data_IF_524755534595
#
_entry.id   IF_524755534595
#
_cell.length_a   1.000
_cell.length_b   1.000
_cell.length_c   1.000
_cell.angle_alpha   90.00
_cell.angle_beta   90.00
_cell.angle_gamma   90.00
#
_symmetry.space_group_name_H-M   'P 1'
#
loop_
_entity.id
_entity.type
_entity.pdbx_description
1 polymer ?
#
# COMPACT_ATOMS: atom_id res chain seq x y z
N UNK A 1 2.80 -9.83 26.76
CA UNK A 1 1.54 -10.45 25.89
C UNK A 1 1.86 -11.51 25.06
N UNK A 2 0.99 -12.63 24.98
CA UNK A 2 0.66 -13.39 23.97
C UNK A 2 0.14 -13.01 22.79
N UNK A 3 0.72 -12.65 21.74
CA UNK A 3 0.87 -12.03 19.92
C UNK A 3 0.52 -13.35 19.32
N UNK A 4 -0.44 -13.22 18.80
CA UNK A 4 -0.92 -14.22 17.64
C UNK A 4 -0.47 -13.27 16.15
N UNK A 5 0.91 -14.49 15.66
CA UNK A 5 0.74 -13.83 14.32
C UNK A 5 0.31 -14.31 13.18
N UNK A 6 -0.81 -13.93 12.75
CA UNK A 6 -1.35 -15.00 11.59
C UNK A 6 -0.50 -14.10 9.93
N UNK A 7 -0.13 -15.53 9.31
CA UNK A 7 0.50 -15.01 8.33
C UNK A 7 0.02 -16.56 7.36
N UNK A 8 0.70 -16.69 6.34
CA UNK A 8 0.94 -17.95 5.34
C UNK A 8 -0.84 -17.06 4.15
N UNK A 9 -1.79 -17.59 4.62
CA UNK A 9 -2.88 -17.90 3.45
C UNK A 9 -2.80 -18.63 2.47
N UNK A 10 -3.70 -18.29 1.17
CA UNK A 10 -4.41 -19.08 -0.20
C UNK A 10 -3.74 -18.12 -1.12
N UNK A 11 -3.37 -16.70 -0.76
CA UNK A 11 -2.83 -15.96 -1.82
C UNK A 11 -1.09 -16.41 -2.38
N UNK A 12 -1.27 -15.36 -4.08
CA UNK A 12 -0.29 -15.94 -4.63
C UNK A 12 1.18 -15.12 -3.55
N UNK A 13 0.30 -13.96 -2.40
CA UNK A 13 1.56 -13.03 -2.00
C UNK A 13 2.27 -14.45 -0.49
N UNK A 14 1.39 -15.61 -0.45
CA UNK A 14 1.57 -16.28 0.70
C UNK A 14 3.47 -16.86 1.47
N UNK A 15 4.36 -16.51 0.62
CA UNK A 15 5.38 -16.78 0.90
C UNK A 15 6.35 -15.33 1.38
N UNK A 16 5.76 -14.47 1.02
CA UNK A 16 6.25 -13.01 1.05
C UNK A 16 5.64 -12.72 2.47
N UNK A 17 4.02 -13.30 3.01
CA UNK A 17 3.56 -13.50 4.18
C UNK A 17 4.42 -13.78 5.30
N UNK A 18 4.89 -15.34 5.02
CA UNK A 18 5.14 -16.31 5.19
C UNK A 18 6.48 -15.98 5.79
N UNK A 19 7.62 -14.87 5.37
CA UNK A 19 8.55 -13.99 5.62
C UNK A 19 8.11 -12.97 6.54
N UNK A 20 7.40 -12.08 5.94
CA UNK A 20 7.31 -11.26 6.91
C UNK A 20 6.81 -11.33 8.30
N UNK A 21 5.31 -12.76 8.66
CA UNK A 21 5.37 -13.18 9.54
C UNK A 21 6.63 -13.75 10.56
N UNK A 22 7.31 -14.51 10.01
CA UNK A 22 8.76 -14.85 10.82
C UNK A 22 9.44 -13.75 11.42
N UNK A 23 9.78 -12.45 10.89
CA UNK A 23 10.12 -11.22 11.29
C UNK A 23 9.31 -10.55 12.59
N UNK A 24 8.05 -10.65 11.79
CA UNK A 24 7.19 -10.05 13.23
C UNK A 24 7.40 -11.07 14.44
N UNK A 25 7.34 -11.86 14.23
CA UNK A 25 7.94 -12.92 15.37
C UNK A 25 8.97 -12.96 16.35
N UNK A 26 10.24 -12.68 15.26
CA UNK A 26 11.43 -12.42 15.61
C UNK A 26 11.44 -11.30 16.76
N UNK A 27 11.05 -9.71 15.82
CA UNK A 27 10.79 -8.56 16.57
C UNK A 27 9.99 -8.41 18.08
N UNK A 28 9.18 -9.35 17.98
CA UNK A 28 7.98 -9.82 19.41
C UNK A 28 9.11 -10.46 20.09
N UNK A 29 9.55 -10.86 19.84
CA UNK A 29 10.53 -12.05 20.95
C UNK A 29 11.56 -11.02 21.22
N UNK A 30 11.75 -10.12 20.72
CA UNK A 30 13.38 -8.96 21.39
C UNK A 30 12.62 -8.02 21.56
N UNK A 31 10.90 -7.69 21.80
CA UNK A 31 10.19 -6.91 22.09
C UNK A 31 9.78 -7.89 23.56
N UNK A 32 10.31 -8.95 24.12
CA UNK A 32 9.85 -9.57 24.97
C UNK A 32 8.26 -9.95 25.30
N UNK A 33 7.64 -10.29 24.05
CA UNK A 33 6.52 -10.87 24.24
C UNK A 33 6.19 -11.67 23.67
N UNK A 34 5.32 -12.72 23.96
CA UNK A 34 5.40 -14.38 23.39
C UNK A 34 4.45 -14.84 21.81
N UNK A 35 5.03 -14.97 20.84
CA UNK A 35 4.16 -14.37 19.83
C UNK A 35 4.14 -16.25 19.38
N UNK A 36 2.99 -16.25 18.71
CA UNK A 36 2.01 -18.02 18.41
C UNK A 36 2.29 -17.72 16.39
N UNK A 37 2.54 -18.10 15.95
CA UNK A 37 2.80 -18.21 14.81
C UNK A 37 1.03 -18.98 14.05
N UNK A 38 0.35 -18.31 13.51
CA UNK A 38 -0.70 -19.38 13.04
C UNK A 38 -1.24 -19.14 11.24
N UNK A 39 -0.64 -20.32 11.04
CA UNK A 39 -1.29 -19.92 9.32
C UNK A 39 -2.41 -20.22 8.77
N UNK A 40 -3.18 -19.40 8.28
CA UNK A 40 -4.66 -18.83 8.06
C UNK A 40 -4.83 -20.03 7.38
N UNK A 41 -5.42 -20.69 7.71
CA UNK A 41 -6.51 -22.04 6.69
C UNK A 41 -7.87 -22.28 7.43
N UNK A 42 -8.21 -23.22 7.06
CA UNK A 42 -9.68 -23.57 7.87
C UNK A 42 -9.53 -23.77 9.11
N UNK A 43 -8.93 -23.69 9.43
CA UNK A 43 -8.75 -24.06 11.10
C UNK A 43 -8.43 -22.91 11.90
N UNK A 44 -8.76 -21.69 11.49
CA UNK A 44 -8.17 -20.54 11.97
C UNK A 44 -8.99 -20.27 13.13
N UNK A 45 -10.37 -20.35 12.95
CA UNK A 45 -11.17 -19.87 14.45
C UNK A 45 -11.08 -20.80 15.42
N UNK A 46 -11.28 -22.24 15.12
CA UNK A 46 -10.39 -23.19 16.23
C UNK A 46 -9.11 -23.21 17.13
N UNK A 47 -8.18 -21.97 16.26
CA UNK A 47 -6.92 -22.08 16.45
C UNK A 47 -6.68 -21.15 17.40
N UNK A 48 -7.59 -20.16 17.39
CA UNK A 48 -7.65 -18.73 17.42
C UNK A 48 -8.07 -19.28 18.98
N UNK A 49 -9.43 -19.83 18.81
CA UNK A 49 -9.93 -20.01 20.43
C UNK A 49 -9.44 -20.90 21.21
N UNK A 50 -8.45 -22.03 20.80
CA UNK A 50 -7.29 -22.74 21.86
C UNK A 50 -6.42 -22.03 22.08
N UNK A 51 -5.35 -20.90 21.52
CA UNK A 51 -4.74 -20.30 21.50
C UNK A 51 -4.95 -19.20 22.65
N UNK A 52 -6.08 -18.46 22.26
CA UNK A 52 -6.55 -17.08 23.19
C UNK A 52 -5.60 -16.39 23.61
N UNK A 53 -5.35 -15.77 22.16
CA UNK A 53 -3.89 -14.62 22.36
C UNK A 53 -4.57 -13.58 23.15
N UNK A 54 -3.99 -12.92 23.28
CA UNK A 54 -4.36 -11.33 23.86
C UNK A 54 -4.14 -10.01 23.05
N UNK A 55 -3.86 -10.28 21.99
CA UNK A 55 -4.29 -9.53 20.44
C UNK A 55 -3.29 -10.53 18.94
N UNK A 56 -4.01 -9.57 18.18
CA UNK A 56 -3.51 -10.16 16.70
C UNK A 56 -2.10 -9.23 15.61
N UNK A 57 -1.70 -10.07 15.55
CA UNK A 57 -1.09 -9.01 14.23
C UNK A 57 -1.43 -9.60 12.81
N UNK A 58 -1.29 -9.10 12.09
CA UNK A 58 -2.22 -9.43 10.47
C UNK A 58 -0.69 -9.53 9.88
N UNK A 59 -0.20 -10.68 9.32
CA UNK A 59 1.20 -10.62 8.22
C UNK A 59 0.50 -11.01 6.94
N UNK A 60 -0.82 -11.47 6.95
CA UNK A 60 -0.83 -11.97 5.76
C UNK A 60 -0.69 -10.65 4.41
N UNK A 61 -0.61 -11.04 3.35
CA UNK A 61 -0.62 -10.51 2.09
C UNK A 61 -1.28 -10.51 0.92
N UNK A 62 -1.80 -9.44 1.18
CA UNK A 62 -2.49 -9.54 -0.45
C UNK A 62 -4.49 -9.93 0.54
N UNK A 63 -4.88 -10.79 -0.37
CA UNK A 63 -6.61 -10.95 0.09
C UNK A 63 -6.56 -11.90 1.20
N UNK A 64 -7.51 -11.74 2.22
CA UNK A 64 -7.80 -12.01 3.13
C UNK A 64 -6.92 -10.83 4.22
N UNK A 65 -5.70 -10.51 4.37
CA UNK A 65 -4.82 -9.73 5.18
C UNK A 65 -5.12 -8.59 4.88
N UNK A 66 -5.04 -7.72 3.85
CA UNK A 66 -5.08 -6.35 3.59
C UNK A 66 -6.86 -5.96 3.37
N UNK A 67 -7.68 -6.81 2.96
CA UNK A 67 -8.88 -6.49 2.29
C UNK A 67 -10.23 -6.47 3.55
N UNK A 68 -9.86 -6.58 4.68
CA UNK A 68 -10.54 -6.17 5.92
C UNK A 68 -10.85 -7.69 6.32
N UNK A 69 -11.05 -8.87 5.78
CA UNK A 69 -11.93 -10.36 5.84
C UNK A 69 -10.83 -10.87 7.10
N UNK A 70 -9.78 -10.61 7.62
CA UNK A 70 -8.88 -11.10 9.09
C UNK A 70 -9.98 -10.51 9.62
N UNK A 71 -9.57 -8.70 9.32
CA UNK A 71 -10.22 -8.26 10.72
C UNK A 71 -11.29 -8.04 11.49
N UNK A 72 -12.56 -7.88 10.10
CA UNK A 72 -13.97 -8.88 10.24
C UNK A 72 -14.11 -9.66 11.25
N UNK A 73 -13.12 -10.83 10.88
CA UNK A 73 -13.34 -11.99 11.56
C UNK A 73 -12.63 -11.97 13.31
N UNK A 74 -11.69 -11.64 13.61
CA UNK A 74 -10.93 -10.62 14.89
C UNK A 74 -12.17 -10.07 15.62
N UNK A 75 -12.86 -9.04 14.89
CA UNK A 75 -13.72 -8.34 15.44
C UNK A 75 -14.83 -9.10 16.04
N UNK A 76 -15.33 -9.80 15.22
CA UNK A 76 -16.63 -11.09 15.39
C UNK A 76 -15.80 -11.58 16.49
N UNK A 77 -14.92 -12.21 16.49
CA UNK A 77 -14.38 -13.06 18.08
C UNK A 77 -13.83 -12.68 18.78
N UNK A 78 -13.83 -10.91 19.17
CA UNK A 78 -13.78 -9.87 20.08
C UNK A 78 -12.34 -10.30 20.67
N UNK A 79 -11.35 -10.07 19.39
CA UNK A 79 -10.13 -9.88 19.58
C UNK A 79 -9.31 -9.08 19.14
N UNK A 80 -8.34 -8.47 20.06
CA UNK A 80 -7.93 -7.35 19.79
C UNK A 80 -6.91 -7.59 18.38
N UNK A 81 -6.02 -6.68 17.97
CA UNK A 81 -5.69 -6.74 16.38
C UNK A 81 -4.91 -5.25 16.27
N UNK A 82 -3.68 -5.51 16.18
CA UNK A 82 -2.37 -4.23 15.55
C UNK A 82 -2.98 -3.39 14.17
N UNK A 83 -3.39 -2.37 13.96
CA UNK A 83 -3.60 -1.24 12.65
C UNK A 83 -5.08 -1.09 12.34
N UNK A 84 -5.07 -0.77 11.24
CA UNK A 84 -6.87 -0.37 11.00
C UNK A 84 -7.32 -1.70 11.29
N UNK A 85 -8.88 -0.82 11.09
CA UNK A 85 -10.02 -1.47 11.27
C UNK A 85 -10.34 -2.20 10.24
N UNK A 86 -11.74 -3.24 10.08
CA UNK A 86 -12.23 -3.97 8.63
C UNK A 86 -12.50 -3.11 7.46
N UNK A 87 -13.19 -2.06 7.77
CA UNK A 87 -13.98 -1.11 6.87
C UNK A 87 -12.77 -0.10 6.10
N UNK A 88 -11.70 -0.04 7.32
CA UNK A 88 -10.68 0.83 6.73
C UNK A 88 -10.00 -0.03 5.82
N UNK A 89 -9.35 -1.28 6.06
CA UNK A 89 -8.57 -1.71 5.29
C UNK A 89 -9.15 -2.47 3.43
N UNK A 90 -10.82 -2.77 3.82
CA UNK A 90 -11.55 -2.75 2.60
C UNK A 90 -11.34 -1.82 1.76
N UNK A 91 -11.63 -0.34 2.45
CA UNK A 91 -11.55 1.12 1.48
C UNK A 91 -9.81 1.54 0.90
N UNK A 92 -9.06 0.88 1.48
CA UNK A 92 -7.59 0.47 1.12
C UNK A 92 -7.56 -0.27 -0.15
N UNK A 93 -8.06 -0.97 -0.13
CA UNK A 93 -7.80 -2.21 -0.71
C UNK A 93 -8.12 -1.95 -2.21
N UNK A 94 -9.33 -1.41 -2.59
CA UNK A 94 -9.85 -0.67 -4.00
C UNK A 94 -9.30 0.61 -4.12
N UNK A 95 -8.06 0.50 -4.81
CA UNK A 95 -7.21 1.69 -5.38
C UNK A 95 -8.43 3.20 -6.14
N UNK A 96 -9.38 2.12 -6.70
CA UNK A 96 -10.12 3.42 -7.58
C UNK A 96 -11.35 3.83 -6.22
N UNK A 97 -10.98 3.87 -5.10
CA UNK A 97 -11.76 4.68 -3.99
C UNK A 97 -10.80 6.25 -4.04
N UNK A 98 -9.79 5.84 -4.01
CA UNK A 98 -8.59 6.83 -3.47
C UNK A 98 -9.73 8.21 -3.76
N UNK A 99 -9.93 8.80 -4.66
CA UNK A 99 -10.19 10.02 -5.85
C UNK A 99 -11.46 10.61 -5.04
N UNK A 100 -12.62 9.51 -4.21
CA UNK A 100 -13.69 9.46 -3.74
C UNK A 100 -13.71 9.85 -2.35
N UNK A 101 -12.45 9.34 -1.76
CA UNK A 101 -12.20 9.46 -0.26
C UNK A 101 -11.51 11.07 -0.02
N UNK A 102 -10.95 11.28 -0.80
CA UNK A 102 -9.63 12.26 -0.92
C UNK A 102 -10.94 13.14 -1.20
N UNK A 103 -11.79 13.84 -2.44
CA UNK A 103 -12.40 14.57 -2.25
C UNK A 103 -13.59 14.89 -1.11
N UNK A 104 -14.38 13.54 -0.70
CA UNK A 104 -14.99 13.41 0.20
C UNK A 104 -14.77 14.69 1.76
N UNK A 105 -13.19 14.10 2.28
CA UNK A 105 -12.29 14.80 3.44
C UNK A 105 -12.23 15.83 2.91
N UNK A 106 -12.01 17.03 1.75
CA UNK A 106 -11.96 17.89 1.22
C UNK A 106 -13.17 18.36 1.80
N UNK A 107 -14.28 17.84 1.03
CA UNK A 107 -15.63 18.94 0.99
C UNK A 107 -16.00 18.89 2.69
N UNK A 108 -15.90 17.88 3.29
CA UNK A 108 -16.08 17.46 4.92
C UNK A 108 -15.33 18.90 5.95
N UNK A 109 -13.71 19.80 5.76
CA UNK A 109 -12.69 19.74 5.90
C UNK A 109 -13.07 21.51 5.79
N UNK A 110 -13.52 21.64 4.07
CA UNK A 110 -13.32 23.29 3.43
C UNK A 110 -11.66 23.49 3.07
N UNK A 111 -10.57 22.34 3.05
CA UNK A 111 -9.59 22.60 2.96
C UNK A 111 -8.88 22.31 1.68
N UNK A 112 -8.38 22.87 0.92
CA UNK A 112 -7.65 22.24 -0.26
C UNK A 112 -6.30 20.77 0.63
N UNK A 113 -6.96 19.56 -0.71
CA UNK A 113 -5.51 18.95 -0.45
C UNK A 113 -4.20 19.29 -1.01
N UNK A 114 -3.17 19.13 -0.85
CA UNK A 114 -1.60 18.86 -1.27
C UNK A 114 -1.34 17.54 -2.26
N UNK A 115 -2.09 16.46 -1.87
CA UNK A 115 -2.14 15.31 -2.22
C UNK A 115 -2.76 14.85 -3.52
N UNK A 116 -2.35 15.01 -4.83
CA UNK A 116 -2.77 14.34 -5.97
C UNK A 116 -2.88 13.47 -6.31
N UNK A 117 -3.62 12.75 -7.67
CA UNK A 117 -3.53 11.55 -8.08
C UNK A 117 -3.47 11.84 -9.55
N UNK A 118 -3.02 10.15 -10.42
CA UNK A 118 -2.97 10.19 -11.84
C UNK A 118 -4.68 10.15 -12.40
N UNK A 119 -4.80 11.01 -12.84
CA UNK A 119 -6.45 11.24 -13.72
C UNK A 119 -6.74 10.02 -14.74
N UNK A 120 -7.66 9.13 -14.49
CA UNK A 120 -7.93 7.85 -14.86
C UNK A 120 -9.78 7.77 -14.71
N UNK A 121 -9.85 6.24 -14.92
CA UNK A 121 -10.74 5.45 -14.77
C UNK A 121 -10.91 4.24 -14.50
N UNK A 122 -12.38 3.54 -13.67
CA UNK A 122 -12.23 2.11 -13.34
C UNK A 122 -13.43 1.67 -14.46
N UNK A 123 -12.64 0.11 -14.68
CA UNK A 123 -13.69 0.36 -15.52
C UNK A 123 -13.71 -1.73 -15.10
N UNK A 124 -14.97 -2.04 -15.13
CA UNK A 124 -15.41 -3.26 -15.41
C UNK A 124 -15.45 -4.26 -16.12
N UNK A 125 -14.81 -5.66 -16.10
CA UNK A 125 -15.08 -6.74 -16.93
C UNK A 125 -16.33 -6.96 -17.46
N UNK A 126 -17.03 -6.34 -16.78
CA UNK A 126 -18.79 -6.62 -17.83
C UNK A 126 -18.70 -5.62 -18.99
N UNK A 127 -18.06 -4.78 -18.54
CA UNK A 127 -18.14 -3.55 -19.84
C UNK A 127 -17.59 -3.61 -20.45
N UNK A 128 -15.66 -4.40 -20.56
CA UNK A 128 -14.94 -4.49 -21.19
C UNK A 128 -15.20 -5.79 -22.38
N UNK A 129 -16.24 -6.71 -21.65
CA UNK A 129 -16.72 -8.35 -22.26
C UNK A 129 -17.56 -7.82 -23.27
N UNK A 130 -18.60 -6.25 -23.14
CA UNK A 130 -19.76 -6.14 -23.76
C UNK A 130 -19.44 -5.29 -24.84
N UNK A 131 -18.15 -4.26 -24.67
CA UNK A 131 -17.79 -3.07 -25.53
C UNK A 131 -16.61 -4.23 -26.53
N UNK A 132 -15.73 -5.12 -26.00
CA UNK A 132 -15.11 -5.81 -26.59
C UNK A 132 -13.18 -4.85 -26.60
N UNK A 133 -12.11 -5.71 -26.99
CA UNK A 133 -10.77 -4.71 -26.04
C UNK A 133 -10.52 -3.32 -27.40
N UNK A 134 -11.21 -3.63 -28.17
CA UNK A 134 -11.15 -2.43 -29.62
C UNK A 134 -11.85 -1.34 -28.85
N UNK A 135 -13.05 -1.73 -28.65
CA UNK A 135 -13.79 -0.42 -28.41
C UNK A 135 -13.58 -0.18 -26.67
N UNK A 136 -12.90 -0.31 -25.88
CA UNK A 136 -12.44 -0.30 -24.43
C UNK A 136 -11.28 0.75 -24.98
N UNK A 137 -10.77 0.69 -25.80
CA UNK A 137 -9.21 1.30 -25.56
C UNK A 137 -10.00 2.83 -26.49
N UNK A 138 -10.72 2.37 -27.38
CA UNK A 138 -11.02 4.25 -27.95
C UNK A 138 -11.69 4.72 -27.29
N UNK A 139 -12.85 4.42 -25.89
CA UNK A 139 -13.22 5.18 -24.93
C UNK A 139 -11.87 5.76 -24.31
N UNK A 140 -10.67 5.03 -23.50
CA UNK A 140 -9.94 5.62 -23.05
C UNK A 140 -9.16 6.64 -23.83
N UNK A 141 -8.69 6.57 -25.35
CA UNK A 141 -8.22 7.71 -25.72
C UNK A 141 -8.57 8.84 -25.86
N UNK A 142 -10.16 8.86 -25.76
CA UNK A 142 -10.79 10.01 -25.67
C UNK A 142 -11.32 10.51 -24.50
N UNK A 143 -10.81 9.84 -23.11
CA UNK A 143 -11.19 10.00 -22.36
C UNK A 143 -10.55 10.66 -21.22
N UNK A 144 -9.19 10.15 -21.14
CA UNK A 144 -7.98 10.68 -20.24
C UNK A 144 -6.75 11.50 -20.83
N UNK A 145 -6.71 12.84 -20.37
CA UNK A 145 -5.71 13.84 -20.61
C UNK A 145 -5.11 13.59 -20.54
N UNK A 146 -3.95 13.80 -21.70
CA UNK A 146 -2.38 13.89 -21.83
C UNK A 146 -2.13 12.45 -22.91
N UNK A 147 -3.10 11.81 -22.88
CA UNK A 147 -3.11 10.39 -23.81
C UNK A 147 -2.12 9.49 -23.05
N UNK A 148 -1.31 8.66 -23.93
CA UNK A 148 -0.25 8.18 -23.99
C UNK A 148 1.06 8.53 -23.38
N UNK A 149 1.61 7.70 -22.24
CA UNK A 149 1.66 6.44 -22.02
C UNK A 149 0.61 6.53 -20.88
N UNK A 150 -0.16 5.34 -20.89
CA UNK A 150 -1.45 5.11 -19.69
C UNK A 150 -0.94 3.88 -18.84
N UNK A 151 -1.08 4.06 -17.39
CA UNK A 151 -0.83 3.35 -16.73
C UNK A 151 -2.24 2.24 -16.77
N UNK A 152 -2.03 0.89 -16.45
CA UNK A 152 -3.12 -0.25 -16.14
C UNK A 152 -2.87 -1.38 -15.54
N UNK A 153 -3.92 -0.93 -14.31
CA UNK A 153 -3.18 -1.78 -13.03
C UNK A 153 -5.02 -2.42 -12.10
N UNK A 154 -5.27 -3.63 -12.09
CA UNK A 154 -6.05 -4.20 -11.14
C UNK A 154 -6.32 -3.45 -9.79
N UNK A 155 -7.47 -3.05 -10.06
CA UNK A 155 -7.75 -2.00 -8.94
C UNK A 155 -7.33 -2.68 -7.49
N UNK A 156 -7.67 -4.15 -6.96
CA UNK A 156 -7.38 -4.74 -5.78
C UNK A 156 -6.55 -5.51 -5.65
N UNK A 157 -5.68 -5.78 -6.52
CA UNK A 157 -3.88 -6.61 -6.61
C UNK A 157 -2.90 -5.82 -5.92
N UNK A 158 -1.84 -6.34 -5.23
CA UNK A 158 -0.87 -6.12 -4.41
C UNK A 158 -0.30 -6.43 -5.46
N UNK A 159 1.18 -6.28 -5.05
CA UNK A 159 2.93 -6.34 -5.65
C UNK A 159 2.94 -6.14 -7.18
N UNK A 160 2.22 -5.20 -7.66
CA UNK A 160 1.78 -4.75 -9.06
C UNK A 160 1.91 -6.16 -9.85
N UNK A 161 1.31 -7.03 -9.78
CA UNK A 161 0.78 -8.06 -10.40
C UNK A 161 -0.46 -7.16 -11.26
N UNK A 162 -0.47 -7.68 -12.73
CA UNK A 162 -1.25 -7.26 -13.91
C UNK A 162 -1.04 -5.53 -14.18
N UNK A 163 -0.05 -4.66 -13.78
CA UNK A 163 0.12 -3.41 -13.83
C UNK A 163 1.03 -3.48 -15.10
N UNK A 164 0.41 -2.48 -16.12
CA UNK A 164 1.32 -2.17 -17.17
C UNK A 164 1.58 -0.87 -17.53
N UNK A 165 2.61 -0.25 -18.53
CA UNK A 165 2.97 0.78 -19.03
C UNK A 165 2.37 0.80 -20.22
N UNK A 166 0.94 1.20 -20.62
CA UNK A 166 0.90 1.23 -22.55
C UNK A 166 1.45 2.59 -22.79
N UNK A 167 2.00 2.30 -24.19
CA UNK A 167 3.12 3.48 -25.13
C UNK A 167 1.74 3.65 -26.03
N UNK A 168 0.90 3.13 -26.53
CA UNK A 168 0.19 2.96 -27.59
C UNK A 168 -0.94 2.00 -27.40
N UNK A 169 -2.21 2.30 -28.49
CA UNK A 169 -3.61 1.38 -28.55
C UNK A 169 -2.90 0.24 -28.68
N UNK A 170 -2.14 -0.84 -29.20
CA UNK A 170 -2.03 -2.57 -28.77
C UNK A 170 -1.64 -2.17 -27.38
N UNK A 171 -0.55 -1.74 -27.18
CA UNK A 171 0.19 -2.24 -25.33
C UNK A 171 -1.29 -1.66 -24.43
N UNK A 172 -2.64 -1.18 -24.96
CA UNK A 172 -3.22 -0.86 -24.40
C UNK A 172 -4.14 -2.03 -23.87
N UNK A 173 -4.76 -2.36 -25.56
CA UNK A 173 -5.57 -3.74 -25.81
C UNK A 173 -4.89 -4.69 -24.71
N UNK A 174 -3.69 -5.04 -25.09
CA UNK A 174 -3.15 -6.34 -24.26
C UNK A 174 -2.92 -6.46 -22.14
N UNK A 175 -2.58 -4.93 -22.26
CA UNK A 175 -2.66 -4.49 -21.09
C UNK A 175 -3.88 -4.97 -20.50
N UNK A 176 -5.10 -4.54 -21.17
CA UNK A 176 -6.50 -4.47 -20.12
C UNK A 176 -6.82 -6.18 -20.54
N UNK A 177 -6.22 -6.87 -21.36
CA UNK A 177 -6.55 -8.45 -20.97
C UNK A 177 -5.80 -9.18 -20.40
N UNK A 178 -4.79 -9.12 -20.00
CA UNK A 178 -4.05 -9.03 -18.57
C UNK A 178 -4.36 -9.09 -17.20
N UNK A 179 -4.88 -7.34 -17.34
CA UNK A 179 -5.13 -6.81 -15.69
C UNK A 179 -6.88 -7.62 -15.32
N UNK A 180 -7.44 -7.83 -16.75
CA UNK A 180 -8.59 -8.59 -16.06
C UNK A 180 -8.47 -9.82 -15.90
N UNK A 181 -7.43 -10.47 -15.94
CA UNK A 181 -7.54 -11.98 -15.62
C UNK A 181 -6.86 -12.09 -13.87
N UNK A 182 -6.52 -10.73 -13.69
CA UNK A 182 -6.37 -10.71 -11.71
C UNK A 182 -7.74 -10.04 -11.16
N UNK A 183 -7.96 -9.19 -11.49
CA UNK A 183 -9.19 -8.51 -11.43
C UNK A 183 -10.48 -8.42 -12.07
N UNK A 184 -11.76 -8.19 -11.47
CA UNK A 184 -13.24 -7.91 -12.23
C UNK A 184 -13.23 -6.13 -12.77
N UNK A 185 -11.95 -5.24 -11.91
CA UNK A 185 -11.98 -4.08 -12.23
C UNK A 185 -10.83 -3.83 -12.17
N UNK A 186 -10.45 -2.66 -12.72
CA UNK A 186 -9.17 -2.39 -13.91
C UNK A 186 -9.28 -0.65 -13.95
N UNK A 187 -8.10 -0.18 -13.42
CA UNK A 187 -7.53 1.45 -13.43
C UNK A 187 -6.98 1.53 -14.76
N UNK A 188 -7.39 2.46 -15.35
CA UNK A 188 -6.58 3.05 -16.91
C UNK A 188 -6.40 4.85 -16.56
N UNK A 189 -5.28 4.85 -16.35
CA UNK A 189 -4.80 6.28 -16.10
C UNK A 189 -3.37 7.01 -16.63
N UNK A 190 -3.44 8.41 -16.43
CA UNK A 190 -1.90 8.65 -16.75
C UNK A 190 -1.01 7.77 -15.96
N UNK A 191 -0.02 7.60 -17.03
CA UNK A 191 1.40 7.71 -16.31
C UNK A 191 1.72 8.57 -15.87
N UNK A 192 2.59 8.22 -14.13
CA UNK A 192 3.34 9.22 -13.88
C UNK A 192 4.80 9.01 -14.06
N UNK A 193 5.78 9.33 -14.76
CA UNK A 193 6.98 9.95 -14.21
C UNK A 193 7.76 10.94 -13.29
N UNK A 194 9.01 10.64 -12.43
CA UNK A 194 9.12 11.14 -11.35
C UNK A 194 10.21 10.36 -10.54
N UNK A 195 10.18 10.92 -9.19
CA UNK A 195 10.52 10.44 -8.25
C UNK A 195 9.68 9.20 -7.47
N UNK A 196 10.28 8.03 -7.48
CA UNK A 196 9.20 7.27 -6.40
C UNK A 196 9.35 6.85 -5.49
N UNK A 197 8.66 7.08 -4.53
CA UNK A 197 8.75 7.57 -2.59
C UNK A 197 7.46 6.21 -2.03
N UNK A 198 7.81 6.17 -1.01
CA UNK A 198 7.11 5.52 0.17
C UNK A 198 7.10 6.21 1.31
N UNK A 199 5.94 6.94 1.90
CA UNK A 199 5.69 7.29 3.23
C UNK A 199 5.01 6.57 3.96
N UNK A 200 6.00 6.31 4.98
CA UNK A 200 5.38 5.34 6.04
C UNK A 200 5.24 5.99 7.00
N UNK A 201 3.79 5.64 7.80
CA UNK A 201 2.89 6.68 9.04
C UNK A 201 2.88 5.98 9.79
N UNK A 202 3.26 6.22 11.61
CA UNK A 202 2.66 5.83 12.75
C UNK A 202 2.09 6.84 13.16
N UNK A 203 1.16 5.86 14.19
CA UNK A 203 -0.18 6.52 15.46
C UNK A 203 -1.54 6.74 14.80
N UNK A 204 -2.63 7.41 14.91
CA UNK A 204 -3.64 7.52 14.36
C UNK A 204 -4.10 8.63 14.66
N UNK A 205 -5.14 8.91 13.95
CA UNK A 205 -5.83 10.33 13.79
C UNK A 205 -5.03 11.64 13.80
N UNK A 206 -5.12 12.45 14.83
CA UNK A 206 -4.19 13.43 14.92
C UNK A 206 -3.04 13.22 15.49
N UNK A 207 -2.47 12.27 15.70
CA UNK A 207 -1.29 11.90 16.80
C UNK A 207 -0.51 11.21 15.61
N UNK A 208 -0.86 10.66 14.04
CA UNK A 208 -0.87 10.16 13.16
C UNK A 208 0.70 10.86 12.81
N UNK A 209 1.70 10.45 12.63
CA UNK A 209 3.01 11.63 12.20
C UNK A 209 3.97 10.51 10.70
N UNK A 210 4.40 11.41 9.68
CA UNK A 210 4.68 10.82 8.61
C UNK A 210 6.44 10.24 9.39
N UNK A 211 6.42 8.98 9.11
CA UNK A 211 8.56 8.77 9.21
C UNK A 211 9.28 9.35 7.80
N UNK A 212 10.34 9.30 7.83
CA UNK A 212 11.11 9.98 6.65
C UNK A 212 10.60 9.37 5.32
N UNK A 213 10.42 10.14 4.03
CA UNK A 213 9.99 9.65 3.04
C UNK A 213 11.17 8.61 2.32
N UNK A 214 10.80 7.45 1.75
CA UNK A 214 11.99 6.26 1.79
C UNK A 214 11.71 6.83 0.05
N UNK A 215 12.86 7.00 -0.84
CA UNK A 215 13.39 7.06 -1.95
C UNK A 215 13.32 5.42 -2.94
N UNK A 216 12.49 5.03 -3.65
CA UNK A 216 12.81 3.51 -4.23
C UNK A 216 13.00 3.65 -5.78
N UNK A 217 14.28 2.76 -5.95
CA UNK A 217 15.55 3.22 -6.72
C UNK A 217 15.49 1.65 -7.37
N UNK A 218 14.61 1.37 -8.73
CA UNK A 218 15.08 0.03 -9.38
C UNK A 218 16.35 0.26 -9.84
N UNK A 219 16.86 -0.77 -9.42
CA UNK A 219 18.14 -0.65 -10.55
C UNK A 219 17.92 -1.11 -12.10
N UNK A 220 16.72 -1.79 -12.47
CA UNK A 220 16.51 -2.28 -13.77
C UNK A 220 14.93 -1.78 -14.22
N UNK A 221 14.73 -1.22 -15.20
CA UNK A 221 13.02 -1.26 -15.36
C UNK A 221 12.14 -0.31 -14.64
N UNK A 222 11.06 -0.95 -14.15
CA UNK A 222 10.28 -0.02 -13.55
C UNK A 222 9.75 -0.77 -11.94
N UNK A 223 9.60 -0.46 -10.67
CA UNK A 223 9.24 -0.81 -9.77
C UNK A 223 8.08 -1.84 -9.84
N UNK A 224 8.37 -3.00 -10.45
CA UNK A 224 7.10 -3.94 -10.80
C UNK A 224 7.00 -5.31 -9.97
N UNK A 225 6.28 -6.13 -10.32
CA UNK A 225 6.10 -7.04 -9.60
C UNK A 225 7.79 -8.24 -9.21
N UNK A 226 8.70 -8.23 -10.90
CA UNK A 226 9.66 -9.05 -10.43
C UNK A 226 10.89 -8.14 -9.63
N UNK A 227 11.22 -6.59 -9.41
CA UNK A 227 11.50 -5.73 -8.56
C UNK A 227 11.27 -5.95 -7.04
N UNK A 228 9.74 -5.45 -7.05
CA UNK A 228 9.13 -5.92 -5.54
C UNK A 228 9.14 -7.67 -4.64
N UNK A 229 9.31 -8.44 -5.15
CA UNK A 229 9.94 -9.86 -4.91
C UNK A 229 11.56 -10.29 -5.14
N UNK A 230 12.04 -9.38 -5.56
CA UNK A 230 13.33 -9.72 -5.84
C UNK A 230 14.42 -8.59 -4.89
N UNK A 231 14.81 -9.42 -3.54
CA UNK A 231 15.52 -8.59 -2.96
C UNK A 231 17.17 -7.66 -3.55
N UNK A 232 17.39 -7.85 -4.51
CA UNK A 232 18.69 -7.26 -4.86
C UNK A 232 18.32 -6.42 -6.34
N UNK A 233 17.45 -5.95 -6.25
CA UNK A 233 16.69 -4.96 -7.61
C UNK A 233 16.41 -4.11 -7.83
N UNK A 234 16.10 -3.81 -6.38
CA UNK A 234 15.63 -2.09 -5.86
C UNK A 234 16.91 -1.69 -4.64
N UNK A 235 17.10 -0.59 -4.91
CA UNK A 235 17.52 0.24 -3.96
C UNK A 235 16.75 1.16 -2.76
N UNK A 236 16.71 1.70 -1.33
CA UNK A 236 16.43 1.93 -0.52
C UNK A 236 17.06 3.57 -0.25
N UNK A 237 16.55 4.41 -0.40
CA UNK A 237 17.11 5.67 0.31
C UNK A 237 16.50 6.31 0.98
N UNK A 238 16.40 6.23 2.79
CA UNK A 238 15.68 6.83 3.49
C UNK A 238 16.21 7.66 4.42
N UNK A 239 16.33 8.83 4.71
CA UNK A 239 15.37 9.60 4.37
C UNK A 239 15.78 9.53 2.59
N UNK A 240 15.10 10.27 1.84
CA UNK A 240 14.75 10.58 0.33
C UNK A 240 16.04 11.28 -0.20
N UNK A 241 16.66 11.32 -1.14
CA UNK A 241 17.64 11.82 -1.45
C UNK A 241 17.46 13.43 -1.78
N UNK A 242 17.88 14.86 -1.25
CA UNK A 242 17.45 15.76 -1.58
C UNK A 242 17.68 16.26 -2.69
N UNK A 243 18.56 16.11 -3.52
CA UNK A 243 19.38 15.73 -5.08
C UNK A 243 18.05 15.06 -5.50
N UNK A 244 17.26 14.33 -5.51
CA UNK A 244 16.28 13.83 -6.69
C UNK A 244 15.25 14.97 -6.34
N UNK A 245 15.01 15.40 -5.43
CA UNK A 245 13.79 16.14 -5.58
C UNK A 245 14.08 17.64 -5.96
N UNK A 246 14.90 18.57 -5.90
CA UNK A 246 15.51 19.57 -6.13
C UNK A 246 17.33 19.97 -6.29
N UNK A 247 17.75 20.36 -6.71
CA UNK A 247 19.31 21.35 -7.30
C UNK A 247 19.42 22.07 -5.81
N UNK A 248 18.53 22.70 -5.21
CA UNK A 248 18.27 23.98 -4.49
C UNK A 248 17.83 23.11 -2.95
N UNK A 249 18.54 23.00 -1.95
CA UNK A 249 18.25 22.16 -0.78
C UNK A 249 17.48 22.74 -0.70
N UNK A 250 16.93 24.16 -0.41
CA UNK A 250 15.95 24.11 0.39
C UNK A 250 14.85 24.05 0.05
N UNK A 251 14.95 24.11 -1.30
CA UNK A 251 13.43 23.90 -2.40
C UNK A 251 13.00 22.46 -2.44
N UNK A 252 14.25 21.46 -1.84
CA UNK A 252 14.00 20.41 -2.20
C UNK A 252 14.04 19.61 -0.52
N UNK A 253 13.83 20.42 1.00
CA UNK A 253 12.96 20.41 1.78
C UNK A 253 11.96 20.60 1.84
N UNK A 254 11.55 21.70 1.07
CA UNK A 254 10.00 22.09 1.21
C UNK A 254 9.02 21.03 0.22
N UNK A 255 9.32 20.52 -0.88
CA UNK A 255 9.02 19.40 -1.33
C UNK A 255 9.15 18.45 -0.70
N UNK A 256 10.22 17.98 0.47
CA UNK A 256 10.12 16.65 0.98
C UNK A 256 8.61 16.72 2.28
N UNK A 257 8.70 18.04 3.02
CA UNK A 257 7.39 18.26 3.82
C UNK A 257 6.23 18.11 3.23
N UNK A 258 5.98 18.64 1.93
CA UNK A 258 4.43 18.71 0.90
C UNK A 258 4.50 17.47 0.59
N UNK A 259 5.57 16.28 0.68
CA UNK A 259 5.30 14.94 0.15
C UNK A 259 4.75 14.25 1.55
N UNK A 260 5.13 14.59 2.88
CA UNK A 260 4.80 14.15 4.02
C UNK A 260 3.63 14.44 4.20
N UNK A 261 3.28 15.77 4.06
CA UNK A 261 1.64 16.44 4.40
C UNK A 261 1.23 15.86 3.62
N UNK A 262 0.73 15.48 2.13
CA UNK A 262 -0.05 14.60 1.32
C UNK A 262 -0.27 13.29 1.72
N UNK A 263 0.72 12.34 2.56
CA UNK A 263 0.46 11.08 2.72
C UNK A 263 -0.01 11.26 4.23
N UNK A 264 0.04 12.07 4.80
CA UNK A 264 -0.45 12.21 6.20
C UNK A 264 -2.20 12.77 5.89
N UNK A 265 -2.04 13.40 4.54
CA UNK A 265 -3.40 13.63 4.23
C UNK A 265 -4.19 12.68 4.14
N UNK A 266 -3.51 12.19 3.36
CA UNK A 266 -4.45 10.22 2.46
C UNK A 266 -4.64 9.87 3.64
N UNK A 267 -3.50 9.05 4.46
CA UNK A 267 -3.68 8.07 5.64
C UNK A 267 -4.65 8.85 6.74
N UNK A 268 -4.96 10.16 7.00
CA UNK A 268 -6.44 11.02 7.57
C UNK A 268 -7.30 10.58 7.11
N UNK A 269 -7.90 10.86 5.80
CA UNK A 269 -9.14 10.77 4.93
C UNK A 269 -9.89 8.95 4.75
N UNK A 270 -8.59 8.04 4.99
CA UNK A 270 -9.45 6.81 4.89
C UNK A 270 -9.49 6.65 6.45
N UNK A 271 -8.86 7.35 7.51
CA UNK A 271 -8.89 6.80 8.55
C UNK A 271 -8.30 6.11 9.61
N UNK A 272 -6.64 5.48 8.61
CA UNK A 272 -5.90 4.66 9.24
C UNK A 272 -5.51 4.56 10.46
N UNK A 273 -5.39 3.56 11.04
CA UNK A 273 -5.05 3.69 12.63
C UNK A 273 -3.45 2.67 12.86
N UNK A 274 -2.65 3.26 13.96
CA UNK A 274 -1.59 2.39 14.20
C UNK A 274 -0.55 2.40 13.12
N UNK A 275 -0.28 2.22 11.96
CA UNK A 275 0.91 1.63 10.93
C UNK A 275 0.12 1.82 9.46
N UNK A 276 0.92 2.12 8.63
CA UNK A 276 0.84 1.89 7.31
C UNK A 276 1.68 2.69 6.04
N UNK A 277 1.49 3.15 5.12
CA UNK A 277 2.12 3.26 4.00
C UNK A 277 1.77 3.41 3.11
N UNK A 278 2.27 5.21 2.46
CA UNK A 278 1.18 5.44 1.46
C UNK A 278 2.47 5.94 0.03
N UNK A 279 2.03 5.07 -1.25
CA UNK A 279 3.07 5.24 -2.09
C UNK A 279 2.63 6.27 -3.43
N UNK A 280 3.51 7.11 -3.69
CA UNK A 280 3.46 8.16 -4.45
C UNK A 280 4.54 7.92 -5.30
N UNK A 281 4.24 9.19 -6.49
CA UNK A 281 5.69 9.55 -7.55
C UNK A 281 5.80 11.15 -7.16
N UNK A 282 6.56 11.95 -7.12
CA UNK A 282 7.11 13.18 -7.14
C UNK A 282 7.20 13.47 -8.55
N UNK A 283 6.44 14.46 -9.23
CA UNK A 283 6.33 14.32 -11.12
C UNK A 283 7.19 15.51 -11.24
N UNK A 284 7.53 16.21 -9.76
CA UNK A 284 8.22 17.32 -10.30
C UNK A 284 7.48 18.69 -9.82
N UNK A 285 6.64 18.61 -9.78
CA UNK A 285 5.30 19.72 -9.29
C UNK A 285 3.99 19.53 -8.26
N UNK A 286 3.93 17.99 -8.39
CA UNK A 286 3.04 17.46 -6.95
C UNK A 286 3.22 16.27 -6.88
N UNK A 287 2.65 15.80 -5.46
CA UNK A 287 2.58 14.53 -4.87
C UNK A 287 1.72 13.25 -5.32
N UNK A 288 1.98 12.75 -6.45
CA UNK A 288 0.96 12.05 -7.25
C UNK A 288 0.53 11.06 -6.48
N UNK A 289 -0.23 10.53 -5.94
CA UNK A 289 -0.55 9.15 -4.75
C UNK A 289 -1.13 8.11 -5.40
N UNK A 290 -0.22 6.78 -5.60
CA UNK A 290 -0.68 5.98 -6.44
C UNK A 290 -0.73 4.99 -6.08
N UNK A 291 -1.29 4.18 -4.11
CA UNK A 291 -1.79 3.37 -3.61
C UNK A 291 -1.43 3.43 -1.50
N UNK A 292 -2.14 2.90 -0.77
CA UNK A 292 -2.38 3.01 0.14
C UNK A 292 -1.81 1.44 0.82
N UNK A 293 -1.07 1.37 1.92
CA UNK A 293 -0.93 0.31 2.28
C UNK A 293 -1.08 -0.14 3.75
N UNK A 294 -2.11 -1.01 3.75
CA UNK A 294 -2.29 -1.15 5.64
C UNK A 294 -1.53 -1.89 6.37
N UNK A 295 -0.81 -2.83 5.78
CA UNK A 295 0.11 -3.68 6.38
C UNK A 295 0.93 -3.53 5.83
N UNK A 296 2.05 -2.86 5.78
CA UNK A 296 3.44 -3.18 4.61
C UNK A 296 4.33 -3.84 5.69
N UNK A 297 5.19 -4.49 4.83
CA UNK A 297 5.90 -5.52 5.23
C UNK A 297 7.39 -4.84 6.09
N UNK A 298 7.41 -5.86 7.13
CA UNK A 298 7.98 -4.91 8.16
C UNK A 298 9.61 -6.28 8.20
N UNK A 299 9.70 -6.49 6.82
CA UNK A 299 10.75 -7.25 6.18
C UNK A 299 12.33 -6.52 6.80
N UNK A 300 13.39 -6.79 6.89
CA UNK A 300 14.92 -6.28 6.36
C UNK A 300 15.22 -5.49 5.65
N UNK A 301 14.67 -6.00 4.95
CA UNK A 301 14.95 -4.44 3.67
C UNK A 301 13.65 -4.55 2.57
N UNK A 302 12.82 -3.89 3.68
CA UNK A 302 11.36 -2.79 3.35
C UNK A 302 11.47 -1.97 3.30
N UNK A 303 10.57 -0.87 2.94
CA UNK A 303 10.27 0.47 2.68
C UNK A 303 10.08 1.12 4.59
N UNK A 304 9.41 0.22 4.68
CA UNK A 304 9.35 0.40 6.68
C UNK A 304 10.18 0.13 7.26
N UNK A 305 10.64 -0.52 7.88
CA UNK A 305 12.24 -0.90 8.06
C UNK A 305 13.18 0.16 7.79
N UNK A 306 13.39 0.53 6.46
CA UNK A 306 14.70 1.59 5.78
C UNK A 306 13.50 2.98 7.11
N UNK A 307 12.57 3.23 6.44
CA UNK A 307 12.26 4.29 7.34
C UNK A 307 12.15 4.50 8.76
N UNK A 308 11.91 3.31 9.76
CA UNK A 308 11.95 3.25 10.87
C UNK A 308 13.75 3.59 11.30
N UNK A 309 14.22 3.28 10.51
CA UNK A 309 15.78 2.99 10.35
C UNK A 309 16.01 4.51 10.50
N UNK A 310 15.77 5.47 9.70
CA UNK A 310 16.17 6.45 9.21
C UNK A 310 15.68 7.51 10.42
N UNK A 311 14.49 6.90 11.33
CA UNK A 311 14.30 7.70 12.11
C UNK A 311 14.77 7.60 13.42
N UNK A 312 15.87 6.25 13.86
CA UNK A 312 16.38 6.36 14.79
C UNK A 312 15.44 4.55 15.56
N UNK A 313 14.22 4.44 15.15
CA UNK A 313 13.20 3.45 15.63
C UNK A 313 13.64 2.17 15.22
N UNK A 314 13.38 1.52 16.01
CA UNK A 314 13.30 -0.20 15.54
C UNK A 314 12.25 -0.45 15.47
N UNK A 315 12.27 -1.59 14.32
CA UNK A 315 10.74 -2.25 14.81
C UNK A 315 10.66 -2.96 16.03
N UNK A 316 11.13 -4.23 16.53
CA UNK A 316 10.61 -4.12 17.71
C UNK A 316 10.03 -3.22 18.74
N UNK A 317 10.70 -2.19 18.97
CA UNK A 317 10.01 -0.91 19.62
C UNK A 317 8.49 -0.40 19.07
N UNK A 318 8.72 -0.29 17.94
CA UNK A 318 7.61 0.35 17.38
C UNK A 318 6.36 -0.36 18.00
N UNK A 319 6.64 -1.96 17.25
CA UNK A 319 5.72 -3.30 17.46
C UNK A 319 5.03 -3.51 18.71
N UNK A 320 5.78 -2.73 19.76
CA UNK A 320 5.65 -3.19 21.09
C UNK A 320 4.58 -1.89 21.43
N UNK A 321 5.00 -0.67 21.10
CA UNK A 321 3.92 0.29 21.11
C UNK A 321 2.89 0.46 20.45
N UNK A 322 2.57 -0.24 19.39
CA UNK A 322 1.42 -0.32 18.97
C UNK A 322 0.92 -1.56 19.24
N UNK A 323 1.19 -2.31 19.78
CA UNK A 323 0.73 -3.21 20.61
C UNK A 323 -0.41 -2.94 22.28
N UNK A 324 0.60 -2.00 22.53
CA UNK A 324 0.17 -0.93 23.90
C UNK A 324 -1.00 -0.26 23.73
N UNK A 325 -1.22 0.54 22.35
CA UNK A 325 -2.11 1.67 22.15
C UNK A 325 -3.72 1.11 21.65
#
# INVERSE_FOLDING_TARGET
MKIAVLMGGSSAERDASLENGKRIIAALEEAEHTPVAIDVSEDLVATLRAERPDACIVAVAGKMGEDGTLQSLLDFLGIPYVGSGSEVCRSVADKSLLSAHMQAACDFSGEQTVASWPQGFCFSKVAFDELGAFGAVDLFEDRIPGGYPLAVKPACEGLAYGVHKANDKEELRDALRDAFTFDDKVIVQQWVEGVELSVCILGSGWDAHALPPVEIVPRKGLYLTDARLGSDVVDFYAPVRLESLSHDESTAQAIRSEIERAALEVYRAFGMEGYGCVDLIWDGAQAQVLEVNVTPSLAERSVFSAACEASGLSVPAVLDRLIEE
#
